data_IF_405041075544
#
_entry.id   IF_405041075544
#
_cell.length_a   1.000
_cell.length_b   1.000
_cell.length_c   1.000
_cell.angle_alpha   90.00
_cell.angle_beta   90.00
_cell.angle_gamma   90.00
#
_symmetry.space_group_name_H-M   'P 1'
#
loop_
_entity.id
_entity.type
_entity.pdbx_description
1 polymer ?
#
# COMPACT_ATOMS: atom_id res chain seq x y z
N UNK A 1 0.93 9.39 -28.58
CA UNK A 1 1.17 10.20 -27.02
C UNK A 1 1.29 9.72 -25.57
N UNK A 2 2.53 9.74 -25.53
CA UNK A 2 2.84 9.53 -23.91
C UNK A 2 2.02 9.76 -22.85
N UNK A 3 1.07 8.48 -22.67
CA UNK A 3 0.24 8.61 -21.92
C UNK A 3 0.86 8.45 -20.15
N UNK A 4 0.91 9.74 -19.18
CA UNK A 4 1.96 10.20 -18.48
C UNK A 4 1.00 9.92 -17.23
N UNK A 5 1.36 8.86 -16.40
CA UNK A 5 0.72 8.88 -15.12
C UNK A 5 1.23 9.66 -14.12
N UNK A 6 0.97 10.08 -13.23
CA UNK A 6 0.68 10.82 -12.04
C UNK A 6 0.99 9.99 -10.91
N UNK A 7 2.33 9.51 -10.28
CA UNK A 7 2.81 8.96 -9.57
C UNK A 7 3.24 9.26 -8.22
N UNK A 8 2.77 8.83 -6.78
CA UNK A 8 3.17 9.71 -5.88
C UNK A 8 3.32 8.26 -4.55
N UNK A 9 4.12 8.64 -3.57
CA UNK A 9 4.05 7.96 -2.22
C UNK A 9 3.01 8.46 -1.05
N UNK A 10 2.80 7.74 -0.24
CA UNK A 10 1.60 8.08 0.62
C UNK A 10 1.96 6.76 1.62
N UNK A 11 1.44 7.78 3.02
CA UNK A 11 1.43 6.91 4.29
C UNK A 11 0.28 6.68 4.78
N UNK A 12 -0.69 6.16 4.73
CA UNK A 12 -1.61 5.39 5.08
C UNK A 12 -1.89 5.15 6.36
N UNK A 13 -2.63 5.20 7.87
CA UNK A 13 -2.86 4.79 8.85
C UNK A 13 -3.54 3.69 8.85
N UNK A 14 -3.66 2.88 9.74
CA UNK A 14 -4.85 1.75 10.21
C UNK A 14 -5.29 2.33 11.48
N UNK A 15 -6.65 1.77 11.85
CA UNK A 15 -7.33 2.39 12.93
C UNK A 15 -6.52 2.43 13.86
N UNK A 16 -6.01 1.45 14.25
CA UNK A 16 -4.77 1.29 15.49
C UNK A 16 -3.82 1.74 15.47
N UNK A 17 -3.16 2.66 14.16
CA UNK A 17 -2.17 3.85 13.74
C UNK A 17 -1.17 3.34 13.17
N UNK A 18 -1.09 1.85 12.47
CA UNK A 18 0.06 0.78 11.75
C UNK A 18 0.51 1.73 10.72
N UNK A 19 1.12 2.19 10.45
CA UNK A 19 1.75 2.99 8.88
C UNK A 19 1.78 1.83 7.84
N UNK A 20 1.41 2.33 7.12
CA UNK A 20 0.69 1.43 5.98
C UNK A 20 1.51 2.05 4.22
N UNK A 21 2.79 1.52 4.08
CA UNK A 21 3.57 2.01 2.60
C UNK A 21 2.44 1.79 1.90
N UNK A 22 2.57 2.89 0.46
CA UNK A 22 1.61 3.34 -0.44
C UNK A 22 1.88 3.45 -1.53
N UNK A 23 1.36 3.45 -2.51
CA UNK A 23 1.49 4.30 -4.05
C UNK A 23 0.28 4.50 -4.53
N UNK A 24 0.10 5.98 -4.83
CA UNK A 24 -1.29 6.27 -5.68
C UNK A 24 -0.69 6.51 -7.34
N UNK A 25 -1.39 5.64 -8.13
CA UNK A 25 -1.34 6.38 -9.54
C UNK A 25 -2.43 7.20 -9.94
N UNK A 26 -2.54 7.80 -10.31
CA UNK A 26 -3.05 9.21 -10.83
C UNK A 26 -3.63 9.43 -12.18
N UNK A 27 -4.68 9.74 -12.98
CA UNK A 27 -4.77 9.88 -14.15
C UNK A 27 -4.27 11.78 -14.10
N UNK A 28 -4.00 12.26 -15.10
CA UNK A 28 -3.58 13.69 -14.77
C UNK A 28 -4.98 14.16 -14.81
N UNK A 29 -6.21 13.78 -15.38
CA UNK A 29 -7.23 14.37 -15.54
C UNK A 29 -8.00 13.88 -13.77
N UNK A 30 -7.80 14.70 -12.82
CA UNK A 30 -8.57 13.97 -11.54
C UNK A 30 -9.89 13.58 -12.01
N UNK A 31 -9.88 12.40 -11.22
CA UNK A 31 -11.37 11.47 -11.09
C UNK A 31 -11.72 11.42 -9.65
N UNK A 32 -12.92 10.63 -9.96
CA UNK A 32 -13.66 10.16 -9.20
C UNK A 32 -13.79 8.61 -8.37
N UNK A 33 -12.64 7.99 -9.79
CA UNK A 33 -13.47 6.64 -9.34
C UNK A 33 -11.93 5.99 -8.91
N UNK A 34 -11.65 4.93 -8.48
CA UNK A 34 -10.45 4.45 -7.82
C UNK A 34 -10.71 2.85 -7.46
N UNK A 35 -9.55 2.49 -7.91
CA UNK A 35 -9.39 1.22 -7.77
C UNK A 35 -8.36 0.97 -6.18
N UNK A 36 -8.65 -0.16 -5.37
CA UNK A 36 -7.97 -0.46 -4.03
C UNK A 36 -7.41 -1.77 -4.56
N UNK A 37 -5.91 -2.00 -4.47
CA UNK A 37 -5.70 -3.68 -4.11
C UNK A 37 -5.17 -3.32 -3.04
N UNK A 38 -5.93 -4.86 -2.25
CA UNK A 38 -5.14 -5.25 -1.40
C UNK A 38 -4.03 -6.27 -2.05
N UNK A 39 -2.83 -6.45 -1.56
CA UNK A 39 -2.55 -7.51 -1.86
C UNK A 39 -2.60 -8.82 -0.90
N UNK A 40 -2.04 -10.29 -1.27
CA UNK A 40 -2.50 -11.11 -0.13
C UNK A 40 -1.23 -11.25 0.83
N UNK A 41 -1.02 -12.17 1.77
CA UNK A 41 0.02 -12.86 2.82
C UNK A 41 1.22 -12.76 2.04
N UNK A 42 2.63 -12.70 3.24
CA UNK A 42 3.17 -13.10 3.20
C UNK A 42 4.29 -11.86 2.40
N UNK A 43 4.35 -10.82 1.46
CA UNK A 43 4.70 -10.26 0.25
C UNK A 43 4.52 -8.73 0.88
N UNK A 44 5.72 -8.10 -0.07
CA UNK A 44 5.84 -6.85 -0.10
C UNK A 44 4.85 -5.55 -1.60
N UNK A 45 4.14 -5.13 -1.82
CA UNK A 45 3.04 -5.21 -2.91
C UNK A 45 3.86 -4.15 -4.16
N UNK A 46 5.03 -3.87 -3.90
CA UNK A 46 5.94 -2.96 -4.91
C UNK A 46 7.03 -3.92 -5.64
N UNK A 47 6.93 -5.03 -4.88
CA UNK A 47 7.74 -6.44 -5.68
C UNK A 47 7.02 -6.82 -6.80
N UNK A 48 5.47 -6.61 -6.95
CA UNK A 48 4.89 -7.56 -7.82
C UNK A 48 4.99 -6.48 -8.75
N UNK A 49 5.22 -7.31 -9.90
CA UNK A 49 5.58 -6.51 -11.19
C UNK A 49 4.50 -6.24 -12.04
N UNK A 50 3.15 -6.56 -11.58
CA UNK A 50 1.91 -6.20 -12.00
C UNK A 50 1.55 -4.85 -11.53
N UNK A 51 1.64 -4.76 -10.56
CA UNK A 51 1.66 -2.98 -9.59
C UNK A 51 2.16 -1.79 -10.70
N UNK A 52 2.89 -1.85 -11.51
CA UNK A 52 2.97 -1.05 -12.38
C UNK A 52 2.56 -0.94 -13.64
N UNK A 53 2.33 -2.16 -13.94
CA UNK A 53 1.20 -2.63 -15.19
C UNK A 53 -0.10 -1.83 -14.93
N UNK A 54 -0.61 -2.36 -14.02
CA UNK A 54 -1.89 -2.21 -13.76
C UNK A 54 -2.27 -0.52 -12.77
N UNK A 55 -1.57 -0.19 -12.31
CA UNK A 55 -0.93 1.04 -12.01
C UNK A 55 -1.20 2.24 -12.82
N UNK A 56 -0.33 1.78 -14.05
CA UNK A 56 -0.23 3.14 -15.19
C UNK A 56 -1.77 2.66 -16.25
N UNK A 57 -2.01 1.20 -16.25
CA UNK A 57 -3.29 0.96 -17.52
C UNK A 57 -4.37 1.61 -16.80
N UNK A 58 -4.51 0.92 -15.62
CA UNK A 58 -5.66 1.78 -14.87
C UNK A 58 -5.37 3.40 -15.07
N UNK A 59 -4.90 4.10 -14.83
CA UNK A 59 -4.35 6.05 -14.70
C UNK A 59 -5.26 6.30 -16.06
N UNK A 60 -4.64 5.34 -16.61
CA UNK A 60 -4.20 5.84 -18.00
C UNK A 60 -5.82 5.73 -19.15
N UNK A 61 -6.83 4.96 -18.17
CA UNK A 61 -8.31 4.98 -18.61
C UNK A 61 -9.03 5.42 -17.63
N UNK A 62 -8.52 6.71 -16.76
CA UNK A 62 -8.98 7.80 -16.41
C UNK A 62 -10.08 7.25 -14.57
N UNK A 63 -9.17 5.99 -14.09
CA UNK A 63 -9.09 5.56 -12.48
C UNK A 63 -7.93 5.47 -11.55
N UNK A 64 -8.11 5.96 -10.58
CA UNK A 64 -6.75 5.95 -10.07
C UNK A 64 -6.80 4.65 -9.22
N UNK A 65 -5.32 4.42 -8.73
CA UNK A 65 -5.29 2.91 -8.45
C UNK A 65 -4.45 3.29 -7.06
N UNK A 66 -4.67 2.22 -6.03
CA UNK A 66 -4.26 2.73 -4.56
C UNK A 66 -3.69 1.17 -4.52
N UNK A 67 -2.06 0.79 -4.27
CA UNK A 67 -1.97 -0.32 -3.50
C UNK A 67 -0.84 0.22 -2.30
N UNK A 68 -1.08 -0.71 -1.06
CA UNK A 68 -0.74 -0.39 -0.19
C UNK A 68 0.23 -1.67 0.76
N UNK A 69 0.85 -1.77 1.65
CA UNK A 69 1.34 -3.02 2.25
C UNK A 69 0.15 -3.34 3.52
N UNK A 70 -0.14 -4.17 3.83
CA UNK A 70 -1.07 -4.81 4.66
C UNK A 70 0.17 -4.91 6.20
N UNK A 71 -0.50 -4.86 7.28
CA UNK A 71 0.71 -5.11 8.60
C UNK A 71 1.20 -5.97 8.21
N UNK A 72 0.51 -7.25 8.05
CA UNK A 72 0.81 -9.05 7.15
C UNK A 72 2.29 -8.95 6.64
N UNK A 73 2.65 -7.95 5.95
CA UNK A 73 3.57 -7.76 4.69
C UNK A 73 4.63 -8.51 5.24
N UNK A 74 5.14 -8.93 4.22
CA UNK A 74 6.45 -10.13 4.17
C UNK A 74 6.71 -10.90 5.84
N UNK A 75 7.61 -11.65 5.50
CA UNK A 75 7.44 -12.53 6.29
C UNK A 75 7.67 -12.42 7.90
N UNK A 76 8.51 -11.31 8.34
CA UNK A 76 8.89 -10.52 9.38
C UNK A 76 8.87 -9.00 8.73
N UNK A 77 8.06 -8.10 9.73
CA UNK A 77 8.17 -6.86 9.07
C UNK A 77 8.91 -5.59 10.27
N UNK A 78 9.03 -4.48 10.11
CA UNK A 78 9.44 -3.60 10.93
C UNK A 78 8.23 -2.45 10.70
N UNK A 79 7.44 -2.20 11.69
CA UNK A 79 5.89 -1.40 11.41
C UNK A 79 6.53 -0.24 12.41
N UNK A 80 6.21 0.90 11.78
CA UNK A 80 6.12 1.91 12.24
C UNK A 80 4.35 1.96 13.42
N UNK A 81 3.98 2.19 14.48
CA UNK A 81 2.76 2.62 14.54
C UNK A 81 2.65 4.27 15.29
N UNK A 82 1.67 5.16 14.82
CA UNK A 82 1.31 6.44 15.50
C UNK A 82 0.53 6.41 16.66
N UNK A 83 1.13 6.78 17.71
CA UNK A 83 0.33 6.70 18.97
C UNK A 83 0.16 8.54 19.38
N UNK A 84 -0.57 8.20 20.32
CA UNK A 84 -0.87 9.88 20.99
C UNK A 84 0.13 10.59 21.13
N UNK A 85 1.37 10.23 21.30
CA UNK A 85 2.59 11.36 21.96
C UNK A 85 3.61 10.85 20.82
N UNK A 86 3.61 10.52 19.63
CA UNK A 86 4.42 10.07 18.36
C UNK A 86 4.18 9.05 17.91
N UNK A 87 5.65 8.36 17.61
CA UNK A 87 5.59 7.24 17.03
C UNK A 87 6.56 5.98 17.53
N UNK A 88 6.16 4.66 16.83
CA UNK A 88 6.72 3.93 18.05
C UNK A 88 7.40 2.89 16.94
N UNK A 89 8.27 1.84 17.09
CA UNK A 89 8.54 0.70 16.43
C UNK A 89 7.67 -0.56 17.08
N UNK A 90 6.92 -1.00 15.77
CA UNK A 90 6.77 -2.40 16.64
C UNK A 90 7.21 -3.62 15.69
N UNK A 91 7.46 -4.74 15.58
CA UNK A 91 7.07 -5.69 15.05
C UNK A 91 5.94 -6.78 14.53
N UNK A 92 5.70 -6.71 13.26
CA UNK A 92 4.51 -7.59 12.69
C UNK A 92 5.30 -8.39 11.61
N UNK A 93 4.41 -8.35 10.88
CA UNK A 93 4.38 -9.35 9.38
C UNK A 93 3.80 -10.88 9.40
N UNK A 94 3.95 -11.80 8.52
CA UNK A 94 2.64 -12.66 8.36
C UNK A 94 3.13 -13.92 9.25
N UNK A 95 4.38 -13.87 9.90
CA UNK A 95 4.63 -14.69 11.21
C UNK A 95 4.25 -14.75 12.37
N UNK A 96 3.28 -13.52 12.64
CA UNK A 96 2.21 -12.93 13.64
C UNK A 96 1.34 -13.65 13.69
N UNK A 97 0.49 -13.65 12.40
CA UNK A 97 -0.73 -14.16 12.26
C UNK A 97 -0.46 -15.95 12.39
N UNK A 98 1.06 -16.49 11.82
CA UNK A 98 0.67 -17.87 12.03
C UNK A 98 0.98 -18.22 13.20
N UNK A 99 2.08 -17.75 13.83
CA UNK A 99 2.61 -18.43 14.81
C UNK A 99 1.88 -18.51 16.51
N UNK A 100 1.83 -16.79 16.58
CA UNK A 100 1.68 -16.25 17.72
C UNK A 100 0.07 -15.44 17.82
N UNK A 101 -1.17 -16.04 17.32
CA UNK A 101 -2.49 -15.41 17.20
C UNK A 101 -3.04 -14.53 18.12
N UNK A 102 -2.46 -13.27 17.41
CA UNK A 102 -2.88 -12.07 17.72
C UNK A 102 -4.11 -11.30 17.84
#
# INVERSE_FOLDING_TARGET
MLKQTKISLHKAYSTDGIELDSILFEPLMRTKKIIIHVHGKEGNFVQNHFVSILGNRYAENGYAFLTFNNRGHDYIADLIKKTSTGFIWEQGGSVYDLLLHR
#
